data_IF_191982460923
#
_entry.id   IF_191982460923
#
_cell.length_a   1.000
_cell.length_b   1.000
_cell.length_c   1.000
_cell.angle_alpha   90.00
_cell.angle_beta   90.00
_cell.angle_gamma   90.00
#
_symmetry.space_group_name_H-M   'P 1'
#
loop_
_entity.id
_entity.type
_entity.pdbx_description
1 polymer ?
#
# COMPACT_ATOMS: atom_id res chain seq x y z
N UNK A 1 -38.66 -65.63 12.72
CA UNK A 1 -37.95 -64.57 13.13
C UNK A 1 -37.10 -63.76 11.60
N UNK A 2 -37.36 -63.02 11.33
CA UNK A 2 -37.48 -62.57 9.69
C UNK A 2 -35.87 -62.82 9.14
N UNK A 3 -36.16 -62.84 8.10
CA UNK A 3 -35.57 -62.96 6.91
C UNK A 3 -34.31 -61.77 6.44
N UNK A 4 -33.49 -62.04 5.71
CA UNK A 4 -32.39 -60.99 5.44
C UNK A 4 -32.60 -60.15 4.19
N UNK A 5 -32.77 -58.71 4.11
CA UNK A 5 -32.61 -58.41 2.99
C UNK A 5 -31.05 -57.49 2.34
N UNK A 6 -30.41 -57.42 1.60
CA UNK A 6 -29.09 -56.69 1.16
C UNK A 6 -28.80 -55.40 1.31
N UNK A 7 -28.07 -54.73 1.07
CA UNK A 7 -27.60 -54.02 0.60
C UNK A 7 -27.46 -53.79 -0.84
N UNK A 8 -27.82 -52.77 -1.06
CA UNK A 8 -27.79 -51.91 -2.56
C UNK A 8 -26.30 -51.22 -2.77
N UNK A 9 -25.81 -52.08 -4.28
CA UNK A 9 -24.49 -51.35 -4.42
C UNK A 9 -25.33 -50.29 -5.73
N UNK A 10 -24.69 -49.21 -5.44
CA UNK A 10 -24.86 -48.10 -6.62
C UNK A 10 -23.28 -47.92 -7.25
N UNK A 11 -23.05 -48.01 -7.95
CA UNK A 11 -22.10 -47.49 -8.73
C UNK A 11 -21.84 -46.02 -9.10
N UNK A 12 -20.99 -45.38 -8.87
CA UNK A 12 -20.60 -44.12 -9.21
C UNK A 12 -19.45 -43.87 -9.44
N UNK A 13 -19.35 -43.65 -10.82
CA UNK A 13 -18.11 -44.31 -11.96
C UNK A 13 -17.23 -42.58 -11.54
N UNK A 14 -15.98 -42.96 -11.78
CA UNK A 14 -14.60 -41.72 -11.34
C UNK A 14 -15.14 -40.70 -12.39
N UNK A 15 -14.90 -39.43 -12.42
CA UNK A 15 -14.73 -38.37 -13.05
C UNK A 15 -13.20 -38.13 -13.18
N UNK A 16 -12.75 -38.63 -13.87
CA UNK A 16 -11.30 -38.69 -13.97
C UNK A 16 -11.24 -37.67 -15.33
N UNK A 17 -10.56 -36.50 -15.02
CA UNK A 17 -10.80 -35.30 -16.03
C UNK A 17 -9.32 -35.02 -16.45
N UNK A 18 -9.02 -35.55 -18.03
CA UNK A 18 -7.82 -34.82 -18.41
C UNK A 18 -7.83 -33.44 -18.61
N UNK A 19 -6.86 -32.91 -18.54
CA UNK A 19 -7.04 -31.95 -19.44
C UNK A 19 -6.44 -31.89 -21.03
N UNK A 20 -7.22 -30.69 -21.76
CA UNK A 20 -7.18 -30.61 -23.07
C UNK A 20 -7.05 -28.98 -23.46
N UNK A 21 -5.86 -28.23 -23.10
CA UNK A 21 -5.34 -26.76 -24.30
C UNK A 21 -5.80 -27.41 -25.38
N UNK A 22 -6.69 -26.62 -26.16
CA UNK A 22 -7.07 -26.05 -27.01
C UNK A 22 -7.03 -24.11 -27.45
N UNK A 23 -6.17 -24.05 -28.40
CA UNK A 23 -6.03 -22.61 -28.60
C UNK A 23 -6.93 -22.29 -30.10
N UNK A 24 -7.64 -21.59 -30.21
CA UNK A 24 -8.41 -21.62 -31.88
C UNK A 24 -7.17 -20.89 -32.07
N UNK A 25 -6.44 -21.56 -33.27
CA UNK A 25 -6.21 -20.71 -34.33
C UNK A 25 -7.12 -20.24 -35.42
N UNK A 26 -7.09 -18.98 -35.89
CA UNK A 26 -7.67 -18.60 -36.87
C UNK A 26 -6.40 -17.86 -38.36
N UNK A 27 -6.58 -18.96 -39.09
CA UNK A 27 -5.98 -18.08 -40.32
C UNK A 27 -6.66 -17.54 -41.26
N UNK A 28 -6.16 -16.63 -41.21
CA UNK A 28 -6.50 -15.73 -42.30
C UNK A 28 -5.46 -15.23 -43.42
N UNK A 29 -6.04 -15.12 -44.55
CA UNK A 29 -5.45 -15.37 -45.54
C UNK A 29 -4.42 -13.98 -46.22
N UNK A 30 -2.92 -14.01 -46.38
CA UNK A 30 -2.28 -13.09 -46.50
C UNK A 30 -2.49 -12.09 -48.35
N UNK A 31 -3.18 -10.93 -47.84
CA UNK A 31 -3.52 -10.70 -49.27
C UNK A 31 -2.50 -9.17 -49.10
N UNK A 32 -1.26 -9.22 -49.75
CA UNK A 32 -0.23 -7.81 -49.41
C UNK A 32 -0.89 -6.83 -50.74
N UNK A 33 -0.93 -5.72 -49.92
CA UNK A 33 -1.57 -4.47 -50.54
C UNK A 33 -0.89 -3.46 -49.73
N UNK A 34 0.07 -3.30 -50.23
CA UNK A 34 1.20 -1.89 -49.41
C UNK A 34 0.13 -0.77 -49.92
N UNK A 35 -0.61 -0.23 -49.13
CA UNK A 35 -1.06 1.10 -48.62
C UNK A 35 0.03 1.82 -47.88
N UNK A 36 0.35 3.36 -48.24
CA UNK A 36 1.18 4.26 -47.95
C UNK A 36 0.60 4.74 -46.91
N UNK A 37 1.46 4.59 -45.67
CA UNK A 37 1.21 4.74 -44.70
C UNK A 37 1.45 6.34 -44.34
N UNK A 38 0.12 6.77 -44.69
CA UNK A 38 -0.08 8.44 -43.94
C UNK A 38 0.69 9.10 -43.16
N UNK A 39 1.78 9.28 -42.99
CA UNK A 39 2.69 9.38 -41.57
C UNK A 39 1.69 10.57 -41.61
N UNK A 40 1.35 10.26 -39.95
CA UNK A 40 0.62 11.38 -39.02
C UNK A 40 1.56 12.38 -38.57
N UNK A 41 2.12 13.30 -39.13
CA UNK A 41 2.46 14.67 -38.88
C UNK A 41 2.20 14.85 -37.32
N UNK A 42 2.98 14.79 -36.53
CA UNK A 42 2.43 15.05 -35.05
C UNK A 42 2.69 17.24 -35.61
N UNK A 43 1.52 17.39 -36.00
CA UNK A 43 1.45 18.84 -35.65
C UNK A 43 1.48 19.30 -34.91
N UNK A 44 2.79 19.76 -34.17
CA UNK A 44 2.62 20.77 -32.58
C UNK A 44 1.45 21.83 -32.85
N UNK A 45 0.81 22.13 -32.98
CA UNK A 45 -0.54 22.95 -32.84
C UNK A 45 -0.70 22.91 -31.32
N UNK A 46 -0.25 23.87 -30.93
CA UNK A 46 -0.24 24.47 -29.54
C UNK A 46 -2.17 24.37 -29.08
N UNK A 47 -2.36 23.61 -28.54
CA UNK A 47 -3.57 23.60 -27.58
C UNK A 47 -3.83 24.60 -27.08
N UNK A 48 -4.98 25.83 -27.36
CA UNK A 48 -4.66 26.84 -26.61
C UNK A 48 -4.35 26.31 -24.73
N UNK A 49 -3.06 26.53 -24.95
CA UNK A 49 -2.77 26.94 -23.00
C UNK A 49 -4.08 27.65 -22.79
N UNK A 50 -5.17 27.28 -22.52
CA UNK A 50 -6.11 27.80 -21.31
C UNK A 50 -4.52 27.62 -20.46
N UNK A 51 -3.55 28.26 -19.90
CA UNK A 51 -3.57 29.60 -18.81
C UNK A 51 -4.70 28.81 -17.70
N UNK A 52 -5.00 28.23 -17.25
CA UNK A 52 -5.78 27.73 -16.27
C UNK A 52 -5.36 28.79 -15.05
N UNK A 53 -5.25 30.06 -15.50
CA UNK A 53 -5.35 31.41 -14.56
C UNK A 53 -5.03 30.74 -13.14
N UNK A 54 -3.81 31.10 -12.28
CA UNK A 54 -3.86 30.16 -11.13
C UNK A 54 -4.67 31.61 -10.05
N UNK A 55 -6.11 31.38 -10.49
CA UNK A 55 -6.87 31.84 -9.43
C UNK A 55 -6.58 31.37 -8.03
N UNK A 56 -6.76 32.60 -7.17
CA UNK A 56 -6.60 32.37 -5.60
C UNK A 56 -7.32 30.98 -5.35
N UNK A 57 -7.38 29.87 -5.92
CA UNK A 57 -7.88 28.43 -5.99
C UNK A 57 -7.94 27.89 -4.55
N UNK A 58 -9.62 27.67 -3.95
CA UNK A 58 -9.55 26.73 -3.03
C UNK A 58 -8.72 25.69 -2.92
N UNK A 59 -7.76 25.14 -2.24
CA UNK A 59 -6.77 24.16 -2.44
C UNK A 59 -7.74 22.59 -2.47
N UNK A 60 -7.06 21.99 -3.24
CA UNK A 60 -7.60 20.89 -4.44
C UNK A 60 -7.99 19.70 -3.29
N UNK A 61 -7.58 19.97 -1.75
CA UNK A 61 -8.01 18.85 -1.05
C UNK A 61 -9.17 19.29 -0.14
N UNK A 62 -9.47 20.51 -0.14
CA UNK A 62 -10.72 21.22 0.35
C UNK A 62 -11.96 21.00 -0.35
N UNK A 63 -11.80 21.23 -1.75
CA UNK A 63 -13.08 21.23 -2.54
C UNK A 63 -13.00 20.26 -3.52
N UNK A 64 -13.87 19.04 -3.78
CA UNK A 64 -14.50 18.14 -4.81
C UNK A 64 -14.97 19.45 -6.41
N UNK A 65 -14.29 18.86 -6.76
CA UNK A 65 -14.57 19.30 -8.54
C UNK A 65 -15.96 18.98 -8.60
N UNK A 66 -16.73 20.29 -9.31
CA UNK A 66 -18.19 20.69 -9.56
C UNK A 66 -18.94 19.45 -10.15
N UNK A 67 -17.86 19.33 -11.09
CA UNK A 67 -18.15 18.27 -12.35
C UNK A 67 -18.43 16.80 -12.25
N UNK A 68 -17.49 16.36 -10.96
CA UNK A 68 -17.49 14.98 -10.53
C UNK A 68 -18.84 14.87 -9.66
N UNK A 69 -19.63 15.71 -8.96
CA UNK A 69 -20.68 15.88 -8.35
C UNK A 69 -21.70 15.57 -9.19
N UNK A 70 -22.84 14.34 -8.72
CA UNK A 70 -24.16 14.14 -8.91
C UNK A 70 -25.07 15.13 -8.43
N UNK A 71 -25.97 15.65 -9.20
CA UNK A 71 -27.09 16.97 -8.88
C UNK A 71 -27.84 16.02 -7.53
N UNK A 72 -28.39 14.93 -7.72
CA UNK A 72 -28.63 14.08 -7.02
C UNK A 72 -28.69 12.57 -6.27
N UNK A 73 -28.34 12.81 -5.00
CA UNK A 73 -28.02 10.75 -4.65
C UNK A 73 -28.85 9.80 -5.49
N UNK A 74 -28.34 8.80 -5.91
CA UNK A 74 -29.20 7.54 -6.72
C UNK A 74 -29.73 6.58 -5.90
N UNK A 75 -28.81 6.85 -4.86
CA UNK A 75 -29.20 5.61 -3.48
C UNK A 75 -29.67 6.08 -2.65
N UNK A 76 -30.54 5.47 -1.95
CA UNK A 76 -31.43 6.02 -0.96
C UNK A 76 -30.24 6.42 0.74
N UNK A 77 -30.55 8.06 1.09
CA UNK A 77 -30.17 8.00 2.11
C UNK A 77 -29.86 6.86 3.16
N UNK A 78 -28.69 6.39 3.33
CA UNK A 78 -28.62 5.65 4.29
C UNK A 78 -29.16 5.89 5.84
N UNK A 79 -29.92 5.72 6.51
CA UNK A 79 -30.27 5.93 7.82
C UNK A 79 -29.06 5.72 8.56
N UNK A 80 -27.94 6.01 8.36
CA UNK A 80 -26.63 6.08 9.26
C UNK A 80 -26.11 7.32 8.96
N UNK A 81 -25.45 7.69 10.06
CA UNK A 81 -24.78 8.80 10.62
C UNK A 81 -23.47 9.27 9.47
N UNK A 82 -23.57 10.07 9.21
CA UNK A 82 -22.58 10.91 8.17
C UNK A 82 -21.25 10.47 9.18
N UNK A 83 -19.71 10.07 8.70
CA UNK A 83 -18.70 9.56 9.46
C UNK A 83 -17.50 11.02 9.34
N UNK A 84 -17.57 11.58 10.84
CA UNK A 84 -16.80 12.21 10.91
C UNK A 84 -15.57 12.59 10.19
N UNK A 85 -15.11 13.36 9.42
CA UNK A 85 -13.47 13.26 9.00
C UNK A 85 -12.62 14.85 8.91
N UNK A 86 -11.50 14.78 9.77
CA UNK A 86 -10.96 16.24 9.87
C UNK A 86 -10.50 16.72 8.84
N UNK A 87 -11.13 18.48 8.91
CA UNK A 87 -11.12 19.54 7.98
C UNK A 87 -10.00 20.45 8.37
N UNK A 88 -9.45 20.17 10.06
CA UNK A 88 -8.71 21.52 10.42
C UNK A 88 -6.96 21.19 9.64
N UNK A 89 -6.94 22.16 9.33
CA UNK A 89 -4.60 21.98 8.88
C UNK A 89 -4.12 21.87 10.35
N UNK A 90 -4.53 22.37 11.12
CA UNK A 90 -3.88 22.66 12.40
C UNK A 90 -3.70 21.06 13.43
N UNK A 91 -4.67 20.20 13.10
CA UNK A 91 -4.66 19.05 13.78
C UNK A 91 -4.06 18.30 12.87
N UNK A 92 -4.01 18.10 11.64
CA UNK A 92 -2.71 17.90 10.39
C UNK A 92 -1.28 17.82 11.09
N UNK A 93 -1.08 19.52 11.16
CA UNK A 93 0.17 19.65 11.52
C UNK A 93 0.71 19.22 12.55
N UNK A 94 -0.03 19.24 13.96
CA UNK A 94 0.21 18.32 15.07
C UNK A 94 0.58 16.87 14.68
N UNK A 95 0.14 16.56 13.97
CA UNK A 95 0.30 15.05 13.74
C UNK A 95 1.91 14.87 13.05
N UNK A 96 2.02 15.65 12.46
CA UNK A 96 3.50 15.62 11.57
C UNK A 96 4.28 15.82 12.34
N UNK A 97 4.31 17.14 12.79
CA UNK A 97 5.31 17.48 14.81
C UNK A 97 5.32 15.78 15.08
N UNK A 98 3.97 15.66 15.25
CA UNK A 98 4.31 13.98 16.25
C UNK A 98 5.22 12.92 15.68
N UNK A 99 4.67 12.79 14.78
CA UNK A 99 5.62 11.65 13.72
C UNK A 99 7.18 11.72 13.04
N UNK A 100 7.15 12.86 12.70
CA UNK A 100 8.62 13.43 12.32
C UNK A 100 9.34 13.88 13.21
N UNK A 101 9.29 15.08 14.11
CA UNK A 101 9.60 15.79 14.68
C UNK A 101 9.42 17.34 14.64
N UNK A 102 10.44 17.78 15.43
CA UNK A 102 10.99 19.23 15.37
C UNK A 102 10.95 19.61 14.20
N UNK A 103 9.21 20.87 13.47
CA UNK A 103 9.89 21.16 12.01
C UNK A 103 9.03 19.76 10.79
N UNK A 104 8.61 18.98 11.61
CA UNK A 104 8.12 17.76 10.54
C UNK A 104 6.68 18.74 9.87
N UNK A 105 5.96 19.18 9.82
CA UNK A 105 4.87 20.34 9.21
C UNK A 105 5.26 21.01 8.12
N UNK A 106 7.22 21.56 8.27
CA UNK A 106 7.56 22.24 7.11
C UNK A 106 8.14 20.91 5.96
N UNK A 107 8.50 19.98 6.51
CA UNK A 107 8.82 18.76 5.41
C UNK A 107 8.28 19.12 3.99
N UNK A 108 7.04 18.65 4.32
CA UNK A 108 5.63 18.22 2.95
C UNK A 108 5.00 19.77 2.90
N UNK A 109 5.02 19.83 1.59
CA UNK A 109 4.02 20.91 1.28
C UNK A 109 2.22 20.39 1.75
N UNK A 110 1.76 21.89 1.89
CA UNK A 110 0.38 21.05 2.50
C UNK A 110 -0.42 20.10 1.84
N UNK A 111 -0.81 20.49 0.21
CA UNK A 111 -1.61 19.37 -0.52
C UNK A 111 -0.64 17.92 -0.38
N UNK A 112 0.25 17.84 -0.47
CA UNK A 112 1.02 16.55 -0.26
C UNK A 112 0.86 15.67 1.23
N UNK A 113 0.67 16.82 2.41
CA UNK A 113 0.27 16.23 3.50
C UNK A 113 -0.99 15.81 3.77
N UNK A 114 -2.04 16.57 2.92
CA UNK A 114 -3.40 15.91 3.00
C UNK A 114 -4.00 14.67 1.73
N UNK A 115 -2.47 14.91 1.02
CA UNK A 115 -3.26 13.52 -0.12
C UNK A 115 -2.25 11.72 0.40
N UNK A 116 -0.74 12.28 1.71
CA UNK A 116 -0.63 11.10 1.90
C UNK A 116 -1.49 10.79 3.29
N UNK A 117 -2.45 11.21 3.84
CA UNK A 117 -3.30 10.86 4.54
C UNK A 117 -4.95 10.65 4.05
N UNK A 118 -4.95 11.23 3.29
CA UNK A 118 -6.53 10.68 2.35
C UNK A 118 -6.92 9.31 1.79
N UNK A 119 -7.21 8.72 1.96
CA UNK A 119 -7.68 7.29 1.52
C UNK A 119 -8.43 7.09 0.47
N UNK A 120 -8.30 6.12 -0.54
CA UNK A 120 -9.27 5.88 -1.52
C UNK A 120 -10.93 5.96 -1.43
N UNK A 121 -10.92 5.19 -0.29
CA UNK A 121 -12.52 5.27 0.13
C UNK A 121 -13.16 6.50 0.41
N UNK A 122 -12.35 8.09 0.41
CA UNK A 122 -12.59 8.91 0.71
C UNK A 122 -13.18 9.51 -0.57
N UNK A 123 -14.99 9.91 -0.68
CA UNK A 123 -14.99 11.09 -1.67
C UNK A 123 -15.07 9.87 -3.14
N UNK A 124 -14.91 8.71 -2.98
CA UNK A 124 -15.02 7.88 -3.96
C UNK A 124 -13.92 7.91 -4.93
N UNK A 125 -12.80 8.89 -4.01
CA UNK A 125 -11.07 8.94 -4.42
C UNK A 125 -11.34 10.15 -5.80
N UNK A 126 -12.35 11.22 -5.72
CA UNK A 126 -12.41 11.99 -6.17
C UNK A 126 -11.21 13.16 -6.34
N UNK A 127 -10.54 12.72 -5.10
CA UNK A 127 -9.62 13.99 -4.32
C UNK A 127 -8.51 13.28 -4.64
N UNK A 128 -7.46 13.66 -4.23
CA UNK A 128 -5.83 12.84 -4.10
C UNK A 128 -5.88 11.62 -3.10
N UNK A 129 -5.49 10.76 -3.50
CA UNK A 129 -5.37 9.93 -2.53
C UNK A 129 -4.08 8.97 -2.29
N UNK A 130 -3.93 8.01 -1.29
CA UNK A 130 -2.28 7.84 -0.71
C UNK A 130 -2.02 6.29 -1.75
N UNK A 131 -2.37 5.93 -2.55
CA UNK A 131 -2.22 4.80 -3.34
C UNK A 131 -0.70 4.47 -3.25
N UNK A 132 -0.55 5.45 -4.45
CA UNK A 132 0.79 5.33 -4.96
C UNK A 132 2.46 6.06 -4.19
N UNK A 133 1.76 6.52 -3.42
CA UNK A 133 2.71 7.14 -2.20
C UNK A 133 2.83 6.26 -1.33
N UNK A 134 1.55 5.41 -1.12
CA UNK A 134 2.02 4.27 0.11
C UNK A 134 2.61 2.52 -0.81
N UNK A 135 2.43 2.78 -2.01
CA UNK A 135 3.34 1.68 -2.60
C UNK A 135 4.69 1.96 -2.66
N UNK A 136 5.68 3.34 -2.68
CA UNK A 136 6.60 3.50 -2.95
C UNK A 136 7.04 3.87 -1.28
N UNK A 137 6.39 3.91 -0.60
CA UNK A 137 6.86 4.27 0.72
C UNK A 137 7.06 2.26 1.62
N UNK A 138 6.28 1.82 0.85
CA UNK A 138 6.41 0.40 1.67
C UNK A 138 7.63 -0.25 1.25
N UNK A 139 7.82 0.10 -0.21
CA UNK A 139 8.92 -0.47 -0.21
C UNK A 139 10.70 -0.08 0.32
N UNK A 140 10.44 1.11 0.33
CA UNK A 140 11.62 1.68 1.37
C UNK A 140 11.79 1.36 2.54
N UNK A 141 10.33 1.11 3.48
CA UNK A 141 10.53 0.50 5.14
C UNK A 141 10.88 -0.68 4.82
N UNK A 142 10.56 -1.65 3.68
CA UNK A 142 10.77 -2.92 3.57
C UNK A 142 12.31 -3.30 3.33
N UNK A 143 12.98 -2.77 2.62
CA UNK A 143 14.57 -2.37 2.27
C UNK A 143 15.24 -2.40 3.29
N UNK A 144 14.68 -1.00 4.12
CA UNK A 144 15.41 -0.34 5.50
C UNK A 144 15.43 -1.55 6.61
N UNK A 145 14.31 -2.02 6.35
CA UNK A 145 14.18 -3.15 7.51
C UNK A 145 14.94 -4.61 6.94
N UNK A 146 15.17 -4.66 6.06
CA UNK A 146 16.08 -5.39 5.29
C UNK A 146 17.43 -5.91 5.85
N UNK A 147 17.36 -4.23 5.84
CA UNK A 147 19.05 -3.71 6.25
C UNK A 147 19.67 -3.38 7.34
N UNK A 148 18.68 -3.22 8.00
CA UNK A 148 18.43 -3.35 9.94
C UNK A 148 19.12 -5.04 10.05
N UNK A 149 18.27 -5.92 9.71
CA UNK A 149 18.54 -7.29 9.79
C UNK A 149 19.73 -8.17 9.56
N UNK A 150 20.32 -7.42 8.31
CA UNK A 150 21.54 -7.97 7.86
C UNK A 150 22.88 -7.25 8.73
N UNK A 151 22.56 -5.96 8.92
CA UNK A 151 23.47 -5.07 10.12
C UNK A 151 23.93 -5.90 11.31
N UNK A 152 22.80 -6.19 12.10
CA UNK A 152 22.52 -7.20 12.83
C UNK A 152 21.98 -8.78 13.45
N UNK A 153 22.87 -9.38 12.38
CA UNK A 153 22.04 -10.95 12.13
C UNK A 153 22.26 -11.67 13.63
N UNK A 154 22.81 -11.52 14.46
CA UNK A 154 22.89 -12.01 15.89
C UNK A 154 21.79 -11.89 16.81
N UNK A 155 21.15 -10.96 16.76
CA UNK A 155 19.60 -10.14 17.04
C UNK A 155 18.32 -11.07 16.82
N UNK A 156 18.74 -11.36 15.76
CA UNK A 156 17.67 -11.55 14.73
C UNK A 156 17.84 -13.54 14.10
N UNK A 157 18.46 -13.96 14.48
CA UNK A 157 19.62 -15.46 14.48
C UNK A 157 18.02 -16.38 14.66
N UNK A 158 17.53 -17.00 13.71
CA UNK A 158 16.40 -18.00 13.86
C UNK A 158 16.95 -19.59 13.72
N UNK A 159 16.83 -20.15 14.79
CA UNK A 159 17.35 -21.55 14.94
C UNK A 159 17.22 -22.34 13.55
N UNK A 160 18.48 -23.09 12.96
CA UNK A 160 18.37 -23.33 11.62
C UNK A 160 17.48 -24.80 11.58
N UNK A 161 16.66 -24.72 10.88
CA UNK A 161 16.45 -26.23 10.97
C UNK A 161 16.89 -27.26 10.41
N UNK A 162 17.00 -28.09 10.97
CA UNK A 162 17.81 -29.27 10.41
C UNK A 162 17.55 -29.85 8.60
N UNK A 163 17.69 -29.61 7.55
CA UNK A 163 18.18 -30.17 6.40
C UNK A 163 17.45 -31.72 6.68
N UNK A 164 15.96 -31.86 5.80
CA UNK A 164 16.36 -33.34 6.02
C UNK A 164 16.75 -34.38 4.90
N UNK A 165 17.46 -34.03 4.37
CA UNK A 165 18.61 -34.38 3.30
C UNK A 165 20.25 -34.60 3.72
N UNK A 166 20.08 -33.93 4.98
CA UNK A 166 21.30 -33.97 5.60
C UNK A 166 22.86 -33.14 4.96
N UNK A 167 22.25 -32.30 4.35
CA UNK A 167 22.96 -31.51 3.20
C UNK A 167 24.39 -30.47 4.02
N UNK A 168 25.26 -30.21 4.04
CA UNK A 168 26.00 -29.03 5.00
C UNK A 168 25.88 -28.02 3.74
N UNK A 169 25.45 -26.16 4.39
CA UNK A 169 25.21 -24.92 3.85
C UNK A 169 26.43 -24.83 2.98
N UNK A 170 26.39 -24.21 2.43
CA UNK A 170 27.87 -23.23 1.59
C UNK A 170 28.58 -22.31 2.36
N UNK A 171 29.32 -22.28 3.20
CA UNK A 171 30.01 -21.76 4.04
C UNK A 171 30.79 -20.38 3.57
N UNK A 172 30.54 -19.46 3.06
CA UNK A 172 31.20 -18.25 2.78
C UNK A 172 30.78 -16.62 3.39
N UNK A 173 31.80 -15.95 3.79
CA UNK A 173 31.29 -14.77 4.47
C UNK A 173 30.67 -13.99 4.09
N UNK A 174 30.34 -13.95 2.49
CA UNK A 174 29.37 -12.90 1.91
C UNK A 174 28.03 -13.19 2.48
N UNK A 175 27.42 -14.75 2.45
CA UNK A 175 26.38 -15.70 2.96
C UNK A 175 26.09 -15.61 4.21
N UNK A 176 27.36 -15.38 5.31
CA UNK A 176 26.98 -15.16 6.50
C UNK A 176 26.07 -14.22 7.26
N UNK A 177 24.96 -14.27 8.12
CA UNK A 177 23.82 -13.56 8.57
C UNK A 177 23.01 -13.04 7.30
N UNK A 178 22.87 -13.44 6.41
CA UNK A 178 21.78 -13.86 5.52
C UNK A 178 20.66 -14.19 5.75
N UNK A 179 20.79 -15.49 6.17
CA UNK A 179 19.34 -16.49 6.60
C UNK A 179 18.44 -15.58 7.66
N UNK A 180 18.96 -14.40 8.14
CA UNK A 180 18.12 -13.69 8.60
C UNK A 180 16.91 -12.95 8.16
N UNK A 181 17.28 -12.95 6.43
CA UNK A 181 16.19 -12.11 5.33
C UNK A 181 15.20 -13.08 5.09
N UNK A 182 15.40 -14.41 5.73
CA UNK A 182 13.35 -15.07 5.34
C UNK A 182 12.62 -14.21 5.64
N UNK A 183 11.56 -14.78 4.86
CA UNK A 183 10.27 -14.20 4.23
C UNK A 183 9.43 -13.77 6.14
N UNK A 184 9.61 -14.73 6.69
CA UNK A 184 8.77 -14.79 8.12
C UNK A 184 9.14 -13.97 8.97
N UNK A 185 11.09 -13.76 9.18
CA UNK A 185 11.38 -12.70 9.91
C UNK A 185 10.57 -11.66 9.66
N UNK A 186 11.01 -10.90 7.95
CA UNK A 186 10.45 -9.59 7.58
C UNK A 186 9.55 -9.55 7.73
N UNK A 187 8.50 -10.81 7.56
CA UNK A 187 7.12 -10.70 7.54
C UNK A 187 6.66 -10.24 9.10
N UNK A 188 7.00 -10.94 9.59
CA UNK A 188 7.01 -10.73 11.69
C UNK A 188 7.33 -9.48 11.86
N UNK A 189 8.42 -8.82 11.75
CA UNK A 189 8.75 -7.69 11.83
C UNK A 189 7.87 -5.95 11.11
N UNK A 190 7.34 -6.55 10.30
CA UNK A 190 6.84 -5.61 9.67
C UNK A 190 5.19 -5.92 9.61
N UNK A 191 4.63 -6.49 10.84
CA UNK A 191 3.34 -6.90 10.68
C UNK A 191 2.44 -5.67 10.94
N UNK A 192 1.30 -5.70 9.92
CA UNK A 192 0.27 -4.40 10.03
C UNK A 192 -0.12 -4.13 11.00
N UNK A 193 -0.82 -5.05 11.88
CA UNK A 193 -0.58 -4.89 13.50
C UNK A 193 0.07 -3.87 14.19
N UNK A 194 1.72 -3.85 14.14
CA UNK A 194 2.09 -3.04 14.80
C UNK A 194 2.77 -1.71 14.38
N UNK A 195 2.78 -1.84 12.79
CA UNK A 195 2.60 -1.00 11.88
C UNK A 195 1.22 0.48 12.27
N UNK A 196 -0.02 -0.58 12.81
CA UNK A 196 -1.12 -0.14 12.95
C UNK A 196 -0.93 1.15 14.24
N UNK A 197 -0.74 -0.01 15.35
CA UNK A 197 -0.16 0.44 16.51
C UNK A 197 0.71 1.81 16.71
N UNK A 198 1.76 1.70 16.19
CA UNK A 198 2.47 2.98 15.88
C UNK A 198 2.15 3.81 15.09
N UNK A 199 0.96 4.07 14.09
CA UNK A 199 0.21 4.86 13.45
C UNK A 199 -0.77 5.50 14.61
N UNK A 200 -1.11 4.78 15.37
CA UNK A 200 -2.32 5.02 16.50
C UNK A 200 -1.25 5.77 17.63
N UNK A 201 -0.45 5.21 18.18
CA UNK A 201 0.46 6.08 18.63
C UNK A 201 0.56 7.33 18.45
N UNK A 202 1.04 7.65 16.75
CA UNK A 202 1.48 9.12 16.66
C UNK A 202 0.15 10.03 15.89
N UNK A 203 -1.12 9.26 16.71
CA UNK A 203 -2.46 10.59 16.49
C UNK A 203 -2.95 10.03 15.14
N UNK A 204 -2.94 8.87 14.25
CA UNK A 204 -3.74 9.43 13.14
C UNK A 204 -5.00 9.09 12.95
N UNK A 205 -5.29 8.05 13.97
CA UNK A 205 -6.92 8.85 14.40
C UNK A 205 -7.66 9.53 14.38
N UNK A 206 -6.76 10.77 14.18
CA UNK A 206 -7.77 12.09 14.79
C UNK A 206 -7.63 12.55 13.14
N UNK A 207 -6.79 11.85 12.13
CA UNK A 207 -6.12 13.42 10.82
C UNK A 207 -6.69 12.28 9.52
N UNK A 208 -6.90 10.90 9.80
CA UNK A 208 -6.79 9.94 8.63
C UNK A 208 -8.62 10.71 8.11
N UNK A 209 -8.34 10.61 6.61
CA UNK A 209 -9.53 11.08 5.85
C UNK A 209 -9.72 9.68 5.50
N UNK A 210 -10.81 8.88 5.92
CA UNK A 210 -11.73 7.55 5.48
C UNK A 210 -13.11 7.39 5.41
N UNK A 211 -13.37 6.60 4.55
CA UNK A 211 -15.03 6.24 5.02
C UNK A 211 -14.75 5.19 5.56
N UNK A 212 -15.31 4.11 6.19
CA UNK A 212 -15.49 3.16 7.33
C UNK A 212 -16.76 2.47 6.05
N UNK A 213 -16.68 0.82 6.32
CA UNK A 213 -17.35 0.20 5.70
C UNK A 213 -18.87 -0.08 6.77
N UNK A 214 -17.92 -0.45 8.11
CA UNK A 214 -19.19 -0.50 9.36
C UNK A 214 -18.89 0.40 10.31
N UNK A 215 -19.42 1.18 11.21
CA UNK A 215 -19.14 2.44 11.57
C UNK A 215 -18.98 2.00 13.02
N UNK A 216 -19.57 0.83 13.68
CA UNK A 216 -19.67 0.35 15.02
C UNK A 216 -18.30 -0.19 15.12
N UNK A 217 -18.17 -1.15 13.86
CA UNK A 217 -16.88 -1.54 13.75
C UNK A 217 -15.43 -1.01 12.95
N UNK A 218 -14.51 -0.34 13.42
CA UNK A 218 -13.57 -0.21 12.42
C UNK A 218 -12.52 -1.03 12.25
N UNK A 219 -12.31 -2.25 13.26
CA UNK A 219 -11.58 -3.01 12.74
C UNK A 219 -11.77 -4.37 12.27
N UNK A 220 -13.37 -4.23 11.85
CA UNK A 220 -13.61 -5.15 10.97
C UNK A 220 -13.78 -4.39 9.15
N UNK A 221 -13.93 -3.28 9.53
CA UNK A 221 -13.69 -2.24 8.45
C UNK A 221 -12.04 -2.01 7.68
N UNK A 222 -11.23 -2.56 8.31
CA UNK A 222 -10.19 -2.32 8.24
C UNK A 222 -9.15 -1.30 8.67
N UNK A 223 -9.46 -0.92 9.76
CA UNK A 223 -8.55 0.04 10.37
C UNK A 223 -6.89 -0.09 10.11
N UNK A 224 -6.89 -0.94 10.59
CA UNK A 224 -5.17 -1.31 10.64
C UNK A 224 -4.47 -1.38 9.34
N UNK A 225 -4.95 -1.34 8.29
CA UNK A 225 -4.62 -1.62 6.74
C UNK A 225 -4.45 -0.19 6.65
N UNK A 226 -5.55 0.71 6.66
CA UNK A 226 -5.91 2.42 6.17
C UNK A 226 -4.25 2.85 6.94
N UNK A 227 -4.51 2.61 8.48
CA UNK A 227 -3.51 3.47 9.36
C UNK A 227 -1.75 3.18 8.83
N UNK A 228 -1.77 1.80 8.67
CA UNK A 228 -0.67 1.16 7.89
C UNK A 228 0.03 1.73 6.91
N UNK A 229 -1.05 1.69 6.06
CA UNK A 229 -0.85 2.32 3.99
C UNK A 229 -0.57 4.04 4.65
N UNK A 230 -1.32 5.34 5.41
CA UNK A 230 -1.28 6.34 5.33
C UNK A 230 0.42 6.40 5.69
N UNK A 231 0.97 5.41 6.68
CA UNK A 231 2.44 5.60 7.42
C UNK A 231 3.11 5.36 6.48
N UNK A 232 3.13 4.32 5.31
CA UNK A 232 3.41 4.13 3.96
C UNK A 232 3.69 5.30 3.07
N UNK A 233 2.72 5.96 2.86
CA UNK A 233 2.40 7.22 2.11
C UNK A 233 3.39 8.01 2.49
N UNK A 234 3.41 8.69 3.93
CA UNK A 234 4.00 9.28 4.08
C UNK A 234 5.57 9.40 4.28
N UNK A 235 5.91 8.47 4.16
CA UNK A 235 7.63 7.81 3.97
C UNK A 235 7.92 8.47 2.45
N UNK A 236 6.69 7.85 2.15
CA UNK A 236 6.39 8.03 0.04
C UNK A 236 6.79 9.38 -0.18
N UNK A 237 6.17 9.77 0.13
CA UNK A 237 6.30 11.56 -0.09
C UNK A 237 7.60 12.32 0.20
N UNK A 238 7.92 11.69 1.46
CA UNK A 238 9.18 12.30 1.95
C UNK A 238 10.19 11.81 1.03
N UNK A 239 10.41 10.60 0.57
CA UNK A 239 11.47 9.90 -0.54
C UNK A 239 11.23 10.58 -1.53
N UNK A 240 9.75 11.57 -2.20
CA UNK A 240 10.46 12.06 -3.40
C UNK A 240 10.06 13.43 -3.24
N UNK A 241 10.07 14.31 -2.05
CA UNK A 241 10.17 15.65 -1.97
C UNK A 241 12.06 15.60 -1.70
N UNK A 242 11.98 15.11 -0.95
CA UNK A 242 13.66 15.06 0.13
C UNK A 242 14.59 14.17 -0.38
N UNK A 243 14.35 13.03 -1.37
CA UNK A 243 15.01 12.34 -1.40
C UNK A 243 15.22 10.81 -0.61
N UNK A 244 16.27 10.20 -0.72
CA UNK A 244 16.05 8.81 -0.12
C UNK A 244 16.86 8.92 0.87
N UNK A 245 17.69 9.56 1.16
CA UNK A 245 18.71 9.86 2.23
C UNK A 245 17.97 10.61 3.51
N UNK A 246 17.07 11.21 3.41
CA UNK A 246 16.60 11.80 4.28
C UNK A 246 15.18 11.06 4.95
N UNK A 247 14.55 10.56 3.75
CA UNK A 247 13.53 9.15 4.51
C UNK A 247 14.31 8.46 4.96
N UNK A 248 15.42 7.43 4.11
CA UNK A 248 15.92 6.58 5.02
C UNK A 248 16.53 6.66 6.36
N UNK A 249 16.48 8.00 6.73
CA UNK A 249 17.40 8.55 7.98
C UNK A 249 15.77 8.54 9.34
N UNK A 250 14.52 9.24 8.74
CA UNK A 250 13.40 8.95 9.20
C UNK A 250 12.63 7.58 9.59
N UNK A 251 13.06 6.68 8.57
CA UNK A 251 12.35 5.54 8.47
C UNK A 251 13.30 4.64 9.91
N UNK A 252 14.33 4.99 9.40
CA UNK A 252 15.57 4.09 10.84
C UNK A 252 14.93 4.91 12.22
N UNK A 253 14.61 5.95 12.27
CA UNK A 253 14.67 7.00 13.35
C UNK A 253 13.02 6.84 14.50
N UNK A 254 12.01 6.75 13.01
CA UNK A 254 10.84 6.76 13.65
C UNK A 254 9.82 5.81 13.27
N UNK A 255 10.28 4.73 12.30
CA UNK A 255 9.78 3.39 12.53
C UNK A 255 10.69 2.60 12.98
N UNK A 256 11.60 1.97 12.74
CA UNK A 256 12.40 0.89 13.05
C UNK A 256 12.85 0.59 14.51
N UNK A 257 13.43 2.29 14.63
CA UNK A 257 13.58 1.89 16.51
C UNK A 257 12.79 1.72 17.30
N UNK A 258 10.83 2.63 16.89
CA UNK A 258 9.94 2.19 17.85
C UNK A 258 9.72 0.75 17.83
N UNK A 259 9.69 0.11 16.68
CA UNK A 259 9.55 -1.27 15.77
C UNK A 259 9.87 -2.64 17.05
N UNK A 260 11.05 -1.93 17.45
CA UNK A 260 12.28 -2.43 18.15
C UNK A 260 13.63 -3.22 17.46
N UNK A 261 13.83 -2.47 16.16
CA UNK A 261 14.91 -3.01 15.32
C UNK A 261 16.17 -2.04 16.10
N UNK A 262 17.13 -2.94 16.54
CA UNK A 262 18.42 -2.59 17.01
C UNK A 262 18.99 -1.89 15.32
N UNK A 263 19.68 -0.60 15.84
CA UNK A 263 19.66 -0.17 14.13
C UNK A 263 21.51 0.29 14.58
N UNK A 264 22.53 -0.22 14.42
CA UNK A 264 23.91 0.25 14.56
C UNK A 264 23.62 1.80 14.32
N UNK A 265 24.23 2.84 15.55
CA UNK A 265 24.59 4.43 15.39
C UNK A 265 25.27 4.46 13.81
N UNK A 266 24.76 5.52 13.32
CA UNK A 266 25.48 6.17 12.66
C UNK A 266 26.80 6.39 12.95
N UNK A 267 27.88 5.13 12.16
CA UNK A 267 29.42 5.63 12.06
C UNK A 267 29.46 7.09 10.96
#
# INVERSE_FOLDING_TARGET
MASKISPLQTIAAGFAQPACRRAPRFILPFCSQSQPSSRRRISSSRAPQEQQAVSNSIPRWQQTPPAMKAPVRLRESPNKTEFKVNSDPAVLDNFYVRMLGQNGDKLLSEEVKWQAVTHKSFDQGRRGFNDRLAYFGKQIILLQASLALVQNPTAYAQPSKPDPFERLPYDSAALKGLEVLSQNTRSQLTRKKQMSALARHYGINEVMRWVPRMQHDLTESGVDTIYTHAMYAVIGAIALEHGSKVANEIVRDRILKPLGFQIGGSA
#
